data_IF_441553451522
#
_entry.id   IF_441553451522
#
_cell.length_a   1.000
_cell.length_b   1.000
_cell.length_c   1.000
_cell.angle_alpha   90.00
_cell.angle_beta   90.00
_cell.angle_gamma   90.00
#
_symmetry.space_group_name_H-M   'P 1'
#
loop_
_entity.id
_entity.type
_entity.pdbx_description
1 polymer ?
#
# COMPACT_ATOMS: atom_id res chain seq x y z
N UNK A 1 24.31 7.74 -18.85
CA UNK A 1 23.95 7.82 -17.28
C UNK A 1 23.22 7.33 -16.64
N UNK A 2 23.14 6.36 -15.88
CA UNK A 2 22.34 5.68 -15.22
C UNK A 2 22.49 6.24 -14.03
N UNK A 3 22.21 7.86 -13.66
CA UNK A 3 22.85 8.78 -12.31
C UNK A 3 21.74 9.28 -11.45
N UNK A 4 20.53 8.48 -11.98
CA UNK A 4 19.58 9.05 -10.89
C UNK A 4 18.17 8.91 -10.95
N UNK A 5 18.44 6.98 -11.08
CA UNK A 5 17.24 6.38 -10.77
C UNK A 5 17.25 6.06 -9.47
N UNK A 6 15.89 6.58 -8.47
CA UNK A 6 15.79 6.07 -7.33
C UNK A 6 16.29 4.51 -7.41
N UNK A 7 16.91 4.60 -6.29
CA UNK A 7 17.30 3.47 -5.61
C UNK A 7 16.21 2.56 -5.23
N UNK A 8 15.17 2.12 -5.84
CA UNK A 8 13.78 1.20 -5.50
C UNK A 8 14.05 -0.22 -5.27
N UNK A 9 13.78 -0.79 -4.08
CA UNK A 9 13.81 -1.95 -4.36
C UNK A 9 12.06 -2.45 -3.43
N UNK A 10 11.93 -3.90 -4.14
CA UNK A 10 10.46 -4.28 -3.88
C UNK A 10 10.29 -5.51 -3.54
N UNK A 11 10.02 -5.36 -1.89
CA UNK A 11 9.75 -7.02 -1.29
C UNK A 11 8.34 -7.32 -1.21
N UNK A 12 8.07 -8.35 -0.17
CA UNK A 12 7.02 -8.82 0.14
C UNK A 12 7.07 -7.91 1.74
N UNK A 13 5.64 -7.37 2.00
CA UNK A 13 5.79 -7.11 3.55
C UNK A 13 5.68 -8.03 4.21
N UNK A 14 6.05 -7.87 5.11
CA UNK A 14 6.22 -8.15 6.43
C UNK A 14 4.90 -7.36 7.49
N UNK A 15 4.11 -8.06 8.39
CA UNK A 15 3.88 -7.74 9.40
C UNK A 15 3.47 -6.50 9.99
N UNK A 16 4.98 -6.15 10.37
CA UNK A 16 5.34 -4.64 10.95
C UNK A 16 5.71 -4.07 10.02
N UNK A 17 5.28 -4.04 8.71
CA UNK A 17 5.70 -2.99 7.50
C UNK A 17 4.25 -2.34 7.78
N UNK A 18 2.52 -2.55 8.34
CA UNK A 18 1.19 -2.49 8.59
C UNK A 18 1.11 -0.94 8.73
N UNK A 19 2.20 -0.73 9.83
CA UNK A 19 1.63 1.41 10.34
C UNK A 19 2.63 1.91 9.19
N UNK A 20 3.82 1.66 8.18
CA UNK A 20 4.60 2.57 7.52
C UNK A 20 3.33 2.54 5.79
N UNK A 21 2.63 1.30 5.75
CA UNK A 21 1.95 1.08 4.92
C UNK A 21 0.56 2.00 5.18
N UNK A 22 0.20 2.09 6.27
CA UNK A 22 -0.79 3.16 6.54
C UNK A 22 -0.52 4.62 6.41
N UNK A 23 0.44 4.39 6.68
CA UNK A 23 1.19 5.96 6.75
C UNK A 23 1.36 6.63 4.98
N UNK A 24 1.55 5.54 4.41
CA UNK A 24 1.88 6.06 2.96
C UNK A 24 0.75 6.05 1.68
N UNK A 25 -0.55 4.92 2.42
CA UNK A 25 -1.61 4.93 2.10
C UNK A 25 -2.46 6.61 1.98
N UNK A 26 -2.54 7.02 3.43
CA UNK A 26 -2.75 7.58 4.19
C UNK A 26 -2.28 9.48 3.59
N UNK A 27 -1.11 8.91 3.59
CA UNK A 27 -0.05 10.50 2.86
C UNK A 27 -0.87 10.75 1.86
N UNK A 28 -0.67 9.91 0.86
CA UNK A 28 -1.19 10.08 -0.99
C UNK A 28 -2.47 10.39 -1.50
N UNK A 29 -3.54 10.26 -0.07
CA UNK A 29 -4.69 10.57 -0.40
C UNK A 29 -5.44 11.73 0.39
N UNK A 30 -4.53 12.20 2.13
CA UNK A 30 -5.64 12.96 2.30
C UNK A 30 -5.20 14.09 1.43
N UNK A 31 -4.78 14.86 0.38
CA UNK A 31 -5.16 15.81 -0.40
C UNK A 31 -6.07 16.00 -1.62
N UNK A 32 -6.76 14.13 -1.32
CA UNK A 32 -7.67 14.15 -2.28
C UNK A 32 -8.74 14.35 -1.15
N UNK A 33 -8.72 14.13 0.30
CA UNK A 33 -9.88 13.88 1.45
C UNK A 33 -11.58 14.68 0.60
N UNK A 34 -11.34 15.43 0.36
CA UNK A 34 -12.51 16.20 -0.17
C UNK A 34 -13.26 15.84 -1.05
N UNK A 35 -12.79 15.00 -1.78
CA UNK A 35 -13.14 14.16 -3.11
C UNK A 35 -13.75 13.19 -3.01
N UNK A 36 -13.79 12.17 -1.74
CA UNK A 36 -14.34 11.30 -1.03
C UNK A 36 -15.27 11.46 0.11
N UNK A 37 -16.34 10.47 -0.09
CA UNK A 37 -17.22 10.37 1.31
C UNK A 37 -16.25 9.87 2.36
N UNK A 38 -16.92 10.31 3.74
CA UNK A 38 -16.11 9.90 4.74
C UNK A 38 -16.03 7.87 4.96
N UNK A 39 -16.72 7.25 4.25
CA UNK A 39 -16.79 5.89 4.45
C UNK A 39 -15.27 5.33 3.16
N UNK A 40 -15.71 6.36 2.13
CA UNK A 40 -14.70 6.01 0.70
C UNK A 40 -13.40 6.61 1.20
N UNK A 41 -13.11 7.92 1.58
CA UNK A 41 -11.75 7.46 1.98
C UNK A 41 -11.33 6.44 3.77
N UNK A 42 -12.15 6.35 4.42
CA UNK A 42 -11.48 5.09 5.37
C UNK A 42 -11.41 3.77 4.46
N UNK A 43 -12.03 3.56 3.80
CA UNK A 43 -11.53 2.09 2.65
C UNK A 43 -10.54 2.54 1.23
N UNK A 44 -9.93 3.38 1.88
CA UNK A 44 -8.53 4.21 0.20
C UNK A 44 -7.61 4.38 1.47
N UNK A 45 -7.77 4.38 2.74
CA UNK A 45 -6.79 4.64 3.68
C UNK A 45 -7.03 4.11 4.88
N UNK A 46 -6.89 2.86 4.41
CA UNK A 46 -6.96 1.92 6.10
C UNK A 46 -6.06 1.44 7.33
N UNK A 47 -6.76 1.73 8.25
CA UNK A 47 -5.71 1.56 9.65
C UNK A 47 -4.83 0.33 9.58
N UNK A 48 -3.72 0.20 10.25
CA UNK A 48 -2.87 -0.79 10.19
C UNK A 48 -3.57 -2.34 10.45
N UNK A 49 -4.78 -1.99 11.55
CA UNK A 49 -5.28 -3.46 12.08
C UNK A 49 -5.99 -4.39 10.00
N UNK A 50 -6.52 -3.05 9.69
CA UNK A 50 -7.39 -3.51 8.38
C UNK A 50 -6.24 -3.80 7.42
N UNK A 51 -5.11 -3.06 7.76
CA UNK A 51 -3.80 -3.49 6.63
C UNK A 51 -3.87 -5.28 7.02
N UNK A 52 -3.43 -5.24 8.34
CA UNK A 52 -2.71 -6.28 8.33
C UNK A 52 -3.54 -7.74 7.98
N UNK A 53 -5.44 -7.23 8.33
CA UNK A 53 -6.29 -8.07 7.84
C UNK A 53 -5.93 -8.32 6.26
N UNK A 54 -5.94 -7.31 5.57
CA UNK A 54 -5.45 -7.62 3.86
C UNK A 54 -4.33 -8.11 3.29
N UNK A 55 -3.36 -8.04 4.43
CA UNK A 55 -2.39 -9.40 3.63
C UNK A 55 -2.59 -10.93 4.37
N UNK A 56 -3.52 -11.20 5.08
CA UNK A 56 -3.94 -12.47 5.10
C UNK A 56 -5.28 -13.22 3.43
N UNK A 57 -5.50 -11.63 2.86
CA UNK A 57 -6.04 -12.07 1.61
C UNK A 57 -5.18 -12.34 0.46
N UNK A 58 -4.15 -12.23 0.65
CA UNK A 58 -2.97 -12.55 -0.67
C UNK A 58 -1.79 -11.75 -0.23
N UNK A 59 -0.71 -11.80 -1.37
CA UNK A 59 0.26 -11.33 -1.38
C UNK A 59 0.06 -9.74 -0.84
N UNK A 60 0.91 -9.31 -0.42
CA UNK A 60 1.43 -7.64 -0.36
C UNK A 60 2.63 -7.40 -0.47
N UNK A 61 3.06 -6.29 -1.14
CA UNK A 61 4.49 -5.95 -1.74
C UNK A 61 4.76 -4.37 -1.38
N UNK A 62 5.69 -3.87 -1.16
CA UNK A 62 6.20 -2.82 -0.70
C UNK A 62 7.60 -2.34 -1.32
N UNK A 63 7.25 -1.24 -2.27
CA UNK A 63 8.36 -0.60 -2.69
C UNK A 63 9.09 0.47 -1.53
N UNK A 64 10.56 0.08 -1.73
CA UNK A 64 11.35 0.59 -0.99
C UNK A 64 12.31 1.82 -1.09
N UNK A 65 12.65 2.98 -0.96
CA UNK A 65 14.29 3.91 -1.34
C UNK A 65 14.62 3.72 0.00
N UNK A 66 15.83 3.36 -0.09
CA UNK A 66 16.17 3.14 1.23
C UNK A 66 15.22 1.78 2.41
N UNK A 67 15.62 2.75 3.44
CA UNK A 67 14.91 1.51 4.69
C UNK A 67 12.73 2.33 4.38
N UNK A 68 12.49 3.30 3.37
CA UNK A 68 11.33 3.86 3.53
C UNK A 68 10.75 2.89 3.01
N UNK A 69 9.41 3.13 3.52
CA UNK A 69 8.31 2.64 2.41
C UNK A 69 7.59 3.42 2.07
N UNK A 70 7.86 3.83 -0.15
CA UNK A 70 7.17 4.79 -0.44
C UNK A 70 6.29 3.80 -1.12
N UNK A 71 5.60 2.59 -1.44
CA UNK A 71 4.47 2.55 -2.19
C UNK A 71 3.97 0.86 -1.75
N UNK A 72 2.62 0.62 -2.40
CA UNK A 72 2.34 -0.61 -1.77
C UNK A 72 1.68 -1.12 -3.02
N UNK A 73 1.77 -2.17 -2.94
CA UNK A 73 0.52 -3.18 -4.11
C UNK A 73 0.26 -4.82 -3.66
N UNK A 74 -1.39 -4.77 -3.61
CA UNK A 74 -1.42 -6.30 -3.25
C UNK A 74 -2.28 -7.03 -3.92
N UNK A 75 -2.21 -8.15 -4.28
CA UNK A 75 -2.74 -9.05 -5.32
C UNK A 75 -3.65 -10.09 -4.42
N UNK A 76 -5.09 -10.02 -4.63
CA UNK A 76 -5.82 -10.35 -3.90
C UNK A 76 -6.73 -11.42 -4.64
N UNK A 77 -6.48 -12.67 -5.07
CA UNK A 77 -6.92 -14.15 -5.54
C UNK A 77 -8.21 -14.10 -5.58
N UNK A 78 -8.94 -14.38 -6.41
CA UNK A 78 -10.16 -14.12 -6.99
C UNK A 78 -10.70 -15.59 -7.44
N UNK A 79 -11.56 -16.48 -8.09
CA UNK A 79 -11.92 -17.11 -8.31
C UNK A 79 -11.04 -18.01 -9.66
N UNK A 80 -11.35 -16.38 -11.10
CA UNK A 80 -11.02 -17.00 -12.52
C UNK A 80 -10.13 -15.45 -12.73
N UNK A 81 -9.63 -14.64 -11.34
CA UNK A 81 -9.03 -13.32 -11.77
C UNK A 81 -8.50 -13.05 -9.97
N UNK A 82 -7.52 -11.96 -10.77
CA UNK A 82 -6.58 -11.14 -9.70
C UNK A 82 -6.85 -10.09 -9.23
N UNK A 83 -7.12 -9.30 -8.15
CA UNK A 83 -7.87 -8.28 -8.26
C UNK A 83 -6.20 -7.57 -7.45
N UNK A 84 -5.90 -6.45 -8.23
CA UNK A 84 -5.06 -5.71 -7.91
C UNK A 84 -5.03 -4.44 -7.05
N UNK A 85 -4.74 -4.08 -5.97
CA UNK A 85 -4.98 -3.11 -5.47
C UNK A 85 -3.61 -2.47 -4.74
N UNK A 86 -3.65 -1.04 -5.03
CA UNK A 86 -2.44 -0.60 -4.41
C UNK A 86 -2.41 1.07 -5.20
N UNK A 87 -1.20 1.68 -4.90
CA UNK A 87 -0.64 2.97 -5.52
C UNK A 87 0.62 2.75 -6.05
#
# INVERSE_FOLDING_TARGET
>A
MRGNEPNIHIRRAAADDAWSIESVLHASFVEYESSYTVEAFAATTPTYEQIQHRMSEGPLWVALQGEAIVGTVSAVPKSEAVNIRGM
#
